data_IF_089525204620
#
_entry.id   IF_089525204620
#
_cell.length_a   1.000
_cell.length_b   1.000
_cell.length_c   1.000
_cell.angle_alpha   90.00
_cell.angle_beta   90.00
_cell.angle_gamma   90.00
#
_symmetry.space_group_name_H-M   'P 1'
#
loop_
_entity.id
_entity.type
_entity.pdbx_description
1 polymer ?
#
# COMPACT_ATOMS: atom_id res chain seq x y z
N UNK A 1 -18.70 -9.25 -6.16
CA UNK A 1 -17.72 -8.10 -5.12
C UNK A 1 -17.02 -9.08 -3.78
N UNK A 2 -16.03 -9.58 -4.63
CA UNK A 2 -14.61 -10.29 -3.80
C UNK A 2 -14.44 -9.69 -2.11
N UNK A 3 -14.58 -10.67 -1.38
CA UNK A 3 -14.76 -9.75 -0.11
C UNK A 3 -13.08 -9.66 0.30
N UNK A 4 -12.61 -8.39 1.15
CA UNK A 4 -11.12 -7.69 0.92
C UNK A 4 -11.36 -7.48 2.34
N UNK A 5 -11.65 -8.38 3.28
CA UNK A 5 -11.82 -7.93 4.86
C UNK A 5 -11.66 -8.96 5.93
N UNK A 6 -11.85 -9.74 5.40
CA UNK A 6 -12.04 -11.22 6.61
C UNK A 6 -11.02 -12.36 6.26
N UNK A 7 -10.08 -12.08 7.31
CA UNK A 7 -8.87 -13.65 7.19
C UNK A 7 -8.84 -14.56 6.84
N UNK A 8 -7.49 -15.03 6.41
CA UNK A 8 -7.18 -16.01 6.27
C UNK A 8 -7.31 -17.01 4.94
N UNK A 9 -7.62 -16.48 3.92
CA UNK A 9 -7.70 -16.83 2.16
C UNK A 9 -6.24 -16.58 1.79
N UNK A 10 -5.38 -18.11 1.61
CA UNK A 10 -4.44 -17.80 0.58
C UNK A 10 -4.47 -16.77 -0.57
N UNK A 11 -4.32 -15.36 -0.16
CA UNK A 11 -3.46 -14.29 -1.20
C UNK A 11 -2.01 -15.16 -1.75
N UNK A 12 -2.15 -15.16 -2.92
CA UNK A 12 -0.96 -16.63 -3.69
C UNK A 12 0.33 -14.93 -3.65
N UNK A 13 0.10 -13.85 -3.41
CA UNK A 13 0.98 -12.50 -3.25
C UNK A 13 1.33 -12.36 -1.99
N UNK A 14 2.77 -12.84 -1.84
CA UNK A 14 3.14 -12.46 -0.24
C UNK A 14 3.11 -10.88 -0.18
N UNK A 15 2.40 -10.42 0.70
CA UNK A 15 2.63 -9.25 0.93
C UNK A 15 3.68 -8.54 2.26
N UNK A 16 4.45 -7.42 2.27
CA UNK A 16 5.12 -7.37 3.36
C UNK A 16 4.16 -6.32 4.38
N UNK A 17 4.24 -7.01 5.48
CA UNK A 17 2.81 -6.06 6.64
C UNK A 17 3.74 -5.46 7.92
N UNK A 18 5.42 -5.91 7.84
CA UNK A 18 6.49 -4.89 8.67
C UNK A 18 6.66 -4.33 8.41
N UNK A 19 6.55 -3.05 8.95
CA UNK A 19 7.41 -1.33 8.47
C UNK A 19 8.65 -1.48 8.54
N UNK A 20 9.19 -2.25 9.83
CA UNK A 20 10.41 -2.88 9.85
C UNK A 20 11.17 -2.68 8.87
N UNK A 21 11.09 -3.75 8.15
CA UNK A 21 12.14 -4.22 7.02
C UNK A 21 11.30 -4.08 6.01
N UNK A 22 10.39 -3.03 5.20
CA UNK A 22 9.93 -2.04 4.18
C UNK A 22 11.24 -1.83 3.24
N UNK A 23 11.82 -2.16 2.23
CA UNK A 23 12.80 -1.49 1.48
C UNK A 23 12.09 -1.67 -0.14
N UNK A 24 12.62 -0.56 -0.71
CA UNK A 24 12.27 -0.31 -2.32
C UNK A 24 12.47 -1.33 -2.75
N UNK A 25 10.81 -1.71 -3.56
CA UNK A 25 10.71 -3.19 -4.52
C UNK A 25 10.20 -3.80 -3.43
N UNK A 26 9.64 -4.07 -2.46
CA UNK A 26 8.68 -4.39 -1.43
C UNK A 26 7.06 -4.16 -2.12
N UNK A 27 6.27 -5.37 -2.34
CA UNK A 27 4.51 -5.27 -2.68
C UNK A 27 4.07 -5.39 -1.17
N UNK A 28 3.34 -4.23 -0.95
CA UNK A 28 2.76 -3.68 0.46
C UNK A 28 1.48 -3.68 0.05
N UNK A 29 0.30 -3.72 1.19
CA UNK A 29 -1.00 -3.76 0.72
C UNK A 29 -1.44 -1.87 1.64
N UNK A 30 -1.80 -1.42 1.05
CA UNK A 30 -1.96 0.24 1.04
C UNK A 30 -3.70 0.07 1.25
N UNK A 31 -4.05 1.63 2.24
CA UNK A 31 -5.81 2.02 1.81
C UNK A 31 -5.28 3.51 1.97
N UNK A 32 -6.38 3.56 1.09
CA UNK A 32 -6.84 5.44 1.05
C UNK A 32 -8.12 5.62 1.81
N UNK A 33 -7.50 6.72 2.47
CA UNK A 33 -8.22 7.10 3.24
C UNK A 33 -9.12 8.00 2.16
N UNK A 34 -10.88 8.31 2.72
CA UNK A 34 -11.46 9.08 2.35
C UNK A 34 -12.73 8.28 1.64
N UNK A 35 -12.69 9.09 0.34
CA UNK A 35 -14.02 8.26 -0.89
C UNK A 35 -13.57 7.04 -1.46
N UNK A 36 -11.96 6.60 -1.36
CA UNK A 36 -11.67 4.93 -1.26
C UNK A 36 -11.81 4.27 0.41
N UNK A 37 -12.04 4.64 1.33
CA UNK A 37 -12.18 4.42 2.50
C UNK A 37 -12.98 2.70 2.36
N UNK A 38 -11.98 1.78 3.22
CA UNK A 38 -12.50 0.56 3.47
C UNK A 38 -11.42 -0.29 2.19
N UNK A 39 -11.58 0.08 1.11
CA UNK A 39 -10.80 -0.64 0.42
C UNK A 39 -9.31 -1.10 0.08
N UNK A 40 -8.59 -2.34 0.20
CA UNK A 40 -7.46 -2.56 0.03
C UNK A 40 -6.87 -2.58 -1.01
N UNK A 41 -5.49 -1.64 -1.41
CA UNK A 41 -4.95 -1.88 -2.53
C UNK A 41 -3.74 -2.11 -2.80
N UNK A 42 -2.59 -2.80 -3.80
CA UNK A 42 -1.83 -2.97 -3.62
C UNK A 42 -0.64 -2.37 -4.20
N UNK A 43 0.41 -2.14 -3.97
CA UNK A 43 1.52 -1.45 -4.96
C UNK A 43 3.04 -1.48 -4.52
N UNK A 44 4.07 -1.10 -4.97
CA UNK A 44 5.19 -1.48 -4.88
C UNK A 44 5.88 -0.13 -4.17
N UNK A 45 6.97 -0.26 -3.14
CA UNK A 45 7.33 0.71 -2.91
C UNK A 45 8.86 1.05 -3.27
N UNK A 46 8.79 2.60 -3.63
CA UNK A 46 9.73 2.95 -4.40
C UNK A 46 10.48 3.68 -3.42
N UNK A 47 10.47 4.48 -2.64
CA UNK A 47 11.22 5.13 -1.37
C UNK A 47 10.45 4.68 -0.49
N UNK A 48 11.66 4.27 0.78
CA UNK A 48 11.34 4.18 2.58
C UNK A 48 12.26 5.47 2.93
N UNK A 49 11.10 6.15 3.75
CA UNK A 49 11.74 7.06 4.95
C UNK A 49 11.39 6.82 6.42
N UNK A 50 11.71 7.67 7.14
CA UNK A 50 11.50 6.89 8.21
C UNK A 50 9.94 7.60 8.90
N UNK A 51 9.34 7.91 8.75
CA UNK A 51 7.90 8.71 8.49
C UNK A 51 7.31 8.02 7.65
N UNK A 52 7.51 8.00 6.14
CA UNK A 52 6.54 7.46 5.11
C UNK A 52 7.32 6.54 4.41
N UNK A 53 6.41 6.55 3.53
CA UNK A 53 6.83 5.35 2.37
C UNK A 53 6.14 6.10 0.85
N UNK A 54 7.00 5.55 -0.22
CA UNK A 54 6.29 6.43 -1.39
C UNK A 54 6.20 4.88 -1.92
N UNK A 55 4.68 4.98 -2.99
CA UNK A 55 3.85 3.80 -3.16
C UNK A 55 3.69 4.00 -4.94
N UNK A 56 4.25 3.32 -5.85
CA UNK A 56 4.11 3.08 -6.65
C UNK A 56 2.36 2.34 -7.07
N UNK A 57 1.82 3.29 -6.97
CA UNK A 57 0.35 2.08 -6.79
C UNK A 57 -0.26 2.23 -8.33
N UNK A 58 -0.39 2.93 -9.04
CA UNK A 58 -1.09 2.83 -10.44
C UNK A 58 -0.42 1.63 -11.36
N UNK A 59 -0.81 0.75 -12.10
CA UNK A 59 -0.07 -0.25 -12.66
C UNK A 59 0.18 0.17 -14.36
N UNK A 60 -0.83 1.57 -14.45
CA UNK A 60 -0.93 2.30 -16.26
C UNK A 60 0.18 3.48 -15.89
N UNK A 61 0.48 4.04 -14.95
CA UNK A 61 1.51 5.21 -14.92
C UNK A 61 2.42 4.69 -12.96
N UNK A 62 3.76 4.02 -13.35
CA UNK A 62 4.55 4.23 -12.78
C UNK A 62 5.00 4.84 -11.91
N UNK A 63 5.55 6.45 -13.02
CA UNK A 63 5.42 7.51 -12.15
C UNK A 63 5.04 8.35 -11.30
N UNK A 64 3.80 7.44 -11.26
CA UNK A 64 2.94 8.26 -10.24
C UNK A 64 3.11 7.43 -8.63
N UNK A 65 3.75 8.29 -7.91
CA UNK A 65 4.01 7.25 -6.22
C UNK A 65 2.93 8.38 -5.73
N UNK A 66 2.99 7.71 -4.21
CA UNK A 66 1.70 8.07 -3.36
C UNK A 66 2.45 7.91 -1.86
N UNK A 67 2.54 8.88 -1.62
CA UNK A 67 2.57 8.85 -0.23
C UNK A 67 2.12 8.44 1.20
N UNK A 68 2.33 7.13 1.33
CA UNK A 68 1.92 6.80 2.44
C UNK A 68 2.76 6.69 3.74
N UNK A 69 1.69 6.23 5.19
CA UNK A 69 1.98 6.48 6.56
C UNK A 69 3.15 5.07 6.69
N UNK A 70 4.18 5.23 7.48
CA UNK A 70 5.31 4.13 7.63
C UNK A 70 4.47 3.47 8.80
N UNK A 71 3.34 2.43 8.50
CA UNK A 71 3.09 1.46 9.25
C UNK A 71 2.58 0.02 8.32
N UNK A 72 1.86 -0.86 9.11
CA UNK A 72 1.76 -2.11 8.32
C UNK A 72 1.17 -2.24 7.50
N UNK A 73 0.08 -1.38 6.96
CA UNK A 73 -0.35 -0.87 5.92
C UNK A 73 -0.46 0.30 5.74
N UNK A 74 0.64 0.93 4.77
CA UNK A 74 0.48 1.88 4.59
C UNK A 74 -0.99 2.79 4.58
N UNK A 75 -1.43 3.87 4.61
CA UNK A 75 -2.15 4.92 4.62
C UNK A 75 -2.22 6.14 3.92
N UNK A 76 -2.55 6.34 2.56
CA UNK A 76 -2.58 7.79 1.57
C UNK A 76 -3.76 7.85 2.01
N UNK A 77 -3.35 9.63 1.78
CA UNK A 77 -4.66 10.46 1.65
C UNK A 77 -5.35 10.24 -0.40
N UNK A 78 -7.10 10.30 -0.11
CA UNK A 78 -7.18 10.54 -1.09
C UNK A 78 -6.77 11.58 -2.21
N UNK A 79 -6.25 13.28 -1.68
CA UNK A 79 -5.54 13.84 -2.14
C UNK A 79 -4.36 13.27 -3.30
N UNK A 80 -3.70 12.32 -2.78
CA UNK A 80 -2.04 12.11 -3.10
C UNK A 80 -2.21 10.97 -4.20
N UNK A 81 -3.46 10.91 -4.71
CA UNK A 81 -3.95 9.78 -5.93
C UNK A 81 -4.77 10.52 -6.70
#
# INVERSE_FOLDING_TARGET
MQDMGETGENCPFEFNFDEKTFKIGDTVSFRVNGSLEGFPFVGTLVEVHDDHVLIAGDPQDPAKHYRGTRESRPQVEYTEI
#
